data_IF_633790840573
#
_entry.id   IF_633790840573
#
_cell.length_a   1.000
_cell.length_b   1.000
_cell.length_c   1.000
_cell.angle_alpha   90.00
_cell.angle_beta   90.00
_cell.angle_gamma   90.00
#
_symmetry.space_group_name_H-M   'P 1'
#
loop_
_entity.id
_entity.type
_entity.pdbx_description
1 polymer ?
#
# COMPACT_ATOMS: atom_id res chain seq x y z
N UNK A 1 27.57 24.43 10.92
CA UNK A 1 28.11 22.94 10.82
C UNK A 1 28.42 23.47 8.90
N UNK A 2 29.56 23.39 8.96
CA UNK A 2 30.21 23.14 7.10
C UNK A 2 29.44 21.79 6.66
N UNK A 3 28.65 22.27 4.87
CA UNK A 3 28.03 20.71 4.82
C UNK A 3 28.24 20.18 3.59
N UNK A 4 29.29 19.21 2.97
CA UNK A 4 29.45 18.42 1.81
C UNK A 4 28.46 17.85 1.50
N UNK A 5 28.36 18.08 0.36
CA UNK A 5 27.05 17.18 -0.67
C UNK A 5 28.02 16.51 -1.95
N UNK A 6 27.68 15.00 -2.25
CA UNK A 6 27.99 14.26 -3.55
C UNK A 6 26.42 14.23 -3.98
N UNK A 7 26.43 14.53 -5.33
CA UNK A 7 25.42 14.58 -6.09
C UNK A 7 25.84 13.98 -7.69
N UNK A 8 25.17 12.99 -7.70
CA UNK A 8 25.19 12.61 -9.48
C UNK A 8 24.53 13.09 -10.48
N UNK A 9 24.57 14.44 -11.00
CA UNK A 9 23.97 15.23 -12.10
C UNK A 9 23.23 14.45 -13.59
N UNK A 10 22.06 14.38 -13.18
CA UNK A 10 21.42 13.65 -14.23
C UNK A 10 21.10 14.14 -15.78
N UNK A 11 21.43 15.50 -16.01
CA UNK A 11 22.11 15.88 -17.32
C UNK A 11 23.35 15.12 -18.03
N UNK A 12 24.25 15.26 -17.35
CA UNK A 12 25.40 14.96 -17.73
C UNK A 12 26.39 13.64 -17.06
N UNK A 13 25.74 12.80 -16.68
CA UNK A 13 25.97 11.94 -15.58
C UNK A 13 27.03 11.52 -14.92
N UNK A 14 27.27 12.71 -14.69
CA UNK A 14 29.01 12.94 -13.75
C UNK A 14 28.76 13.01 -12.26
N UNK A 15 29.88 12.80 -11.68
CA UNK A 15 29.84 13.22 -9.66
C UNK A 15 30.09 14.62 -9.93
N UNK A 16 29.63 15.03 -8.79
CA UNK A 16 30.10 16.81 -8.11
C UNK A 16 29.95 16.22 -6.75
N UNK A 17 31.04 17.05 -6.18
CA UNK A 17 30.98 17.50 -4.43
C UNK A 17 30.95 18.99 -4.92
N UNK A 18 29.68 19.23 -4.02
CA UNK A 18 28.80 20.67 -3.68
C UNK A 18 29.53 20.64 -2.31
N UNK A 19 30.68 21.77 -2.12
CA UNK A 19 30.49 22.72 -0.97
C UNK A 19 30.42 24.37 -1.00
N UNK A 20 30.19 24.81 0.23
CA UNK A 20 29.87 26.13 0.78
C UNK A 20 30.27 27.38 -0.21
N UNK A 21 32.02 26.77 -1.15
CA UNK A 21 32.60 27.57 -1.39
C UNK A 21 32.16 27.25 -3.06
N UNK A 22 32.33 26.06 -3.39
CA UNK A 22 32.97 25.23 -4.89
C UNK A 22 32.44 24.13 -5.20
N UNK A 23 32.12 24.03 -6.43
CA UNK A 23 31.34 22.85 -6.83
C UNK A 23 32.37 22.14 -7.52
N UNK A 24 33.39 20.57 -7.18
CA UNK A 24 34.34 20.12 -7.63
C UNK A 24 33.87 19.08 -8.35
N UNK A 25 34.14 18.33 -9.84
CA UNK A 25 33.22 17.12 -10.32
C UNK A 25 34.76 15.71 -9.57
N UNK A 26 34.05 15.11 -9.51
CA UNK A 26 34.42 13.65 -9.03
C UNK A 26 34.23 12.30 -9.16
N UNK A 27 35.14 11.44 -9.70
CA UNK A 27 35.19 10.10 -9.85
C UNK A 27 34.39 9.42 -8.86
N UNK A 28 33.45 8.32 -9.81
CA UNK A 28 32.42 7.03 -8.92
C UNK A 28 33.65 6.27 -7.68
N UNK A 29 34.52 6.36 -8.22
CA UNK A 29 35.75 5.21 -7.42
C UNK A 29 36.23 6.10 -6.33
N UNK A 30 36.28 8.40 -6.27
CA UNK A 30 36.17 8.50 -5.05
C UNK A 30 34.82 8.72 -4.34
N UNK A 31 33.91 8.75 -4.28
CA UNK A 31 32.81 8.43 -4.32
C UNK A 31 32.40 7.34 -3.33
N UNK A 32 33.18 6.13 -3.99
CA UNK A 32 32.13 4.83 -3.26
C UNK A 32 33.30 4.26 -2.04
N UNK A 33 34.35 5.33 -1.55
CA UNK A 33 35.22 5.46 -0.82
C UNK A 33 34.87 6.12 0.41
N UNK A 34 33.77 7.18 0.27
CA UNK A 34 33.43 7.95 1.64
C UNK A 34 32.17 7.02 2.07
N UNK A 35 32.09 7.37 3.19
CA UNK A 35 31.10 7.04 4.11
C UNK A 35 30.04 7.48 4.57
N UNK A 36 28.89 7.72 3.62
CA UNK A 36 27.49 8.35 3.92
C UNK A 36 27.40 7.90 5.60
N UNK A 37 27.34 9.19 6.34
CA UNK A 37 26.74 9.33 7.72
C UNK A 37 24.77 9.88 7.38
N UNK A 38 24.46 9.37 8.35
CA UNK A 38 22.97 9.74 8.40
C UNK A 38 22.82 10.49 9.96
N UNK A 39 22.49 12.01 9.89
CA UNK A 39 22.30 12.16 10.90
C UNK A 39 20.84 12.79 10.94
N UNK A 40 20.50 12.29 12.44
CA UNK A 40 18.94 12.75 12.77
C UNK A 40 19.09 13.58 14.22
N UNK A 41 18.11 14.51 13.71
CA UNK A 41 17.95 15.65 14.62
C UNK A 41 16.44 15.54 14.91
N UNK A 42 16.22 15.31 16.47
CA UNK A 42 15.34 15.46 17.12
C UNK A 42 14.85 16.56 17.96
N UNK A 43 14.49 17.11 17.43
CA UNK A 43 13.56 18.33 18.56
C UNK A 43 12.91 17.98 19.44
N UNK A 44 13.81 18.66 20.63
CA UNK A 44 12.95 18.47 22.03
C UNK A 44 11.50 19.54 22.08
N UNK A 45 10.87 18.85 22.96
CA UNK A 45 9.75 19.77 23.56
C UNK A 45 9.21 19.29 24.83
N UNK A 46 9.44 20.02 25.99
CA UNK A 46 9.00 19.13 27.16
C UNK A 46 7.68 18.88 27.13
N UNK A 47 6.55 19.94 26.40
CA UNK A 47 5.17 19.84 26.23
C UNK A 47 4.59 18.69 25.98
N UNK A 48 5.73 18.10 24.81
CA UNK A 48 5.44 17.23 24.33
C UNK A 48 5.48 15.59 24.99
N UNK A 49 6.80 16.25 25.69
CA UNK A 49 7.08 14.94 26.64
C UNK A 49 6.52 14.72 27.44
N UNK A 50 5.59 15.55 28.13
CA UNK A 50 4.51 15.59 29.07
C UNK A 50 3.78 14.69 28.67
N UNK A 51 2.91 15.28 27.42
CA UNK A 51 1.69 14.82 26.41
C UNK A 51 2.02 13.29 26.50
N UNK A 52 3.06 12.50 25.96
CA UNK A 52 3.64 11.25 25.76
C UNK A 52 3.34 10.48 27.62
N UNK A 53 3.87 11.04 28.24
CA UNK A 53 4.07 10.34 29.38
C UNK A 53 2.61 10.29 29.94
N UNK A 54 1.97 10.92 29.92
CA UNK A 54 0.00 11.38 30.23
C UNK A 54 -0.74 10.24 29.29
N UNK A 55 -0.77 10.16 27.83
CA UNK A 55 -1.16 9.59 27.31
C UNK A 55 -0.68 7.98 27.59
N UNK A 56 0.37 7.78 27.29
CA UNK A 56 0.96 6.30 27.63
C UNK A 56 0.36 5.91 28.77
N UNK A 57 0.41 6.71 29.86
CA UNK A 57 0.31 6.06 31.11
C UNK A 57 -1.40 5.72 31.57
N UNK A 58 -2.14 6.40 30.75
CA UNK A 58 -3.78 5.36 30.46
C UNK A 58 -3.85 4.80 29.75
N UNK A 59 -2.83 4.36 28.84
CA UNK A 59 -3.05 2.99 27.72
C UNK A 59 -2.13 2.01 28.97
N UNK A 60 -1.38 2.15 29.24
CA UNK A 60 -1.07 1.13 30.29
C UNK A 60 -1.61 0.65 31.68
N UNK A 61 -2.15 1.85 32.46
CA UNK A 61 -3.10 1.53 33.52
C UNK A 61 -4.72 1.29 33.17
N UNK A 62 -5.40 1.06 31.97
CA UNK A 62 -6.66 0.44 30.92
C UNK A 62 -7.13 -0.55 32.07
N UNK A 63 -7.71 -0.33 32.52
CA UNK A 63 -8.77 -1.77 33.37
C UNK A 63 -9.21 -2.12 32.33
N UNK A 64 -9.83 -1.86 31.39
CA UNK A 64 -10.45 -2.41 30.34
C UNK A 64 -12.07 -1.99 30.16
N UNK A 65 -12.40 -1.13 31.10
CA UNK A 65 -13.64 -1.08 31.41
C UNK A 65 -14.49 -0.32 30.17
N UNK A 66 -13.57 0.72 29.57
CA UNK A 66 -14.03 1.30 27.94
C UNK A 66 -13.71 0.15 26.73
N UNK A 67 -14.68 0.70 26.44
CA UNK A 67 -14.72 -0.03 24.80
C UNK A 67 -13.32 0.28 24.15
N UNK A 68 -12.56 -0.89 23.86
CA UNK A 68 -10.88 -0.95 22.90
C UNK A 68 -11.44 -0.03 21.89
N UNK A 69 -10.23 0.87 21.33
CA UNK A 69 -10.51 1.42 19.95
C UNK A 69 -9.22 0.96 19.54
N UNK A 70 -9.14 1.11 18.34
CA UNK A 70 -7.45 0.29 17.68
C UNK A 70 -7.19 1.58 16.35
N UNK A 71 -6.25 1.96 16.78
CA UNK A 71 -5.63 2.62 15.69
C UNK A 71 -4.01 2.36 15.20
N UNK A 72 -4.12 3.06 13.98
CA UNK A 72 -2.44 2.99 13.30
C UNK A 72 -1.48 2.79 13.92
N UNK A 73 -0.28 1.32 14.06
CA UNK A 73 0.73 1.71 14.95
C UNK A 73 2.02 2.43 13.68
N UNK A 74 1.83 3.20 12.56
CA UNK A 74 2.48 3.75 11.88
C UNK A 74 2.12 5.53 12.65
N UNK A 75 1.09 5.62 12.64
CA UNK A 75 0.77 6.79 12.84
C UNK A 75 0.96 6.73 14.71
N UNK A 76 0.80 5.57 15.37
CA UNK A 76 0.81 5.98 16.81
C UNK A 76 2.71 5.90 16.92
N UNK A 77 3.16 5.41 16.18
CA UNK A 77 4.81 5.47 16.43
C UNK A 77 5.43 7.15 15.78
N UNK A 78 4.68 7.63 14.53
CA UNK A 78 4.60 8.90 14.19
C UNK A 78 4.64 9.75 15.85
N UNK A 79 3.25 9.76 15.90
CA UNK A 79 2.90 10.88 17.05
C UNK A 79 4.14 10.38 18.48
N UNK A 80 4.54 8.97 18.69
CA UNK A 80 5.65 9.11 19.97
C UNK A 80 6.90 9.70 19.59
N UNK A 81 7.28 9.92 17.77
CA UNK A 81 8.91 9.81 17.79
C UNK A 81 9.01 11.66 17.56
N UNK A 82 7.82 11.81 17.04
CA UNK A 82 7.65 13.24 16.62
C UNK A 82 7.02 14.41 16.91
N UNK A 83 6.80 15.83 16.61
CA UNK A 83 6.36 16.64 16.94
C UNK A 83 5.21 17.06 16.63
N UNK A 84 4.68 17.05 15.08
CA UNK A 84 3.60 16.96 14.34
C UNK A 84 3.61 15.73 13.70
N UNK A 85 2.62 14.94 14.29
CA UNK A 85 2.14 13.16 13.68
C UNK A 85 1.65 13.53 12.58
N UNK A 86 1.00 14.37 12.50
CA UNK A 86 -0.51 15.00 11.54
C UNK A 86 -1.94 14.37 11.91
N UNK A 87 -2.96 14.52 11.24
CA UNK A 87 -4.06 14.08 11.30
C UNK A 87 -4.37 12.28 11.86
N UNK A 88 -4.94 11.58 12.83
CA UNK A 88 -5.19 10.79 12.72
C UNK A 88 -5.38 9.36 11.77
N UNK A 89 -5.49 8.56 11.17
CA UNK A 89 -5.25 7.90 10.10
C UNK A 89 -5.27 6.02 10.19
N UNK A 90 -6.54 5.52 10.09
CA UNK A 90 -6.45 4.25 10.23
C UNK A 90 -6.70 3.20 8.57
N UNK A 91 -6.36 4.35 7.84
CA UNK A 91 -6.34 3.36 6.21
C UNK A 91 -5.49 2.92 5.63
N UNK A 92 -4.03 2.80 6.81
CA UNK A 92 -3.19 1.67 6.57
C UNK A 92 -3.79 0.02 6.88
N UNK A 93 -4.81 -0.24 7.92
CA UNK A 93 -5.20 -1.05 7.96
C UNK A 93 -6.41 -1.49 7.69
N UNK A 94 -7.57 -0.50 7.56
CA UNK A 94 -8.76 -0.36 7.01
C UNK A 94 -9.16 -0.52 5.79
N UNK A 95 -10.45 -1.10 5.78
CA UNK A 95 -10.46 -1.32 4.37
C UNK A 95 -11.50 0.12 3.65
N UNK A 96 -11.77 -0.37 2.40
CA UNK A 96 -13.03 0.80 1.68
C UNK A 96 -14.15 0.45 2.29
N UNK A 97 -14.41 -0.55 3.06
CA UNK A 97 -15.69 -0.91 3.46
C UNK A 97 -15.57 -0.10 5.32
N UNK A 98 -14.16 0.16 5.51
CA UNK A 98 -14.31 0.97 6.76
C UNK A 98 -14.09 -0.15 8.21
N UNK A 99 -13.90 -1.69 7.75
CA UNK A 99 -13.34 -2.76 8.51
C UNK A 99 -12.38 -2.81 7.85
N UNK A 100 -11.83 -4.41 8.27
CA UNK A 100 -10.57 -4.92 8.43
C UNK A 100 -10.35 -6.15 7.53
N UNK A 101 -10.05 -6.18 6.29
CA UNK A 101 -9.95 -7.58 5.50
C UNK A 101 -8.76 -8.16 5.71
N UNK A 102 -8.69 -9.05 6.83
CA UNK A 102 -8.26 -10.35 7.45
C UNK A 102 -7.29 -11.13 6.58
N UNK A 103 -7.75 -11.36 5.03
CA UNK A 103 -7.08 -12.55 4.44
C UNK A 103 -5.89 -11.31 4.14
N UNK A 104 -6.05 -9.95 3.67
CA UNK A 104 -5.04 -9.44 3.02
C UNK A 104 -3.89 -8.59 4.20
N UNK A 105 -4.20 -8.74 5.94
CA UNK A 105 -3.46 -8.02 6.51
C UNK A 105 -3.29 -9.60 7.93
N UNK A 106 -2.70 -10.60 7.56
CA UNK A 106 -3.14 -11.61 8.27
C UNK A 106 -2.31 -11.23 9.91
N UNK A 107 -1.37 -10.34 9.31
CA UNK A 107 -0.75 -9.82 10.89
C UNK A 107 -1.05 -8.48 11.68
N UNK A 108 -2.34 -8.44 11.43
CA UNK A 108 -3.38 -7.09 11.51
C UNK A 108 -2.47 -6.79 13.44
N UNK A 109 -2.62 -7.99 14.02
CA UNK A 109 -1.92 -7.39 15.95
C UNK A 109 -0.76 -6.87 15.54
N UNK A 110 0.05 -6.78 14.79
CA UNK A 110 1.04 -5.46 14.52
C UNK A 110 1.04 -4.54 14.05
N UNK A 111 0.07 -4.03 13.19
CA UNK A 111 -0.30 -2.81 12.54
C UNK A 111 -1.37 -2.28 13.04
N UNK A 112 -2.27 -2.58 14.14
CA UNK A 112 -2.59 -1.73 15.22
C UNK A 112 -2.23 -1.29 16.78
N UNK A 113 -2.85 -0.66 17.26
CA UNK A 113 -2.31 -0.39 18.86
C UNK A 113 -3.55 -0.12 19.40
N UNK A 114 -4.31 -1.10 20.15
CA UNK A 114 -5.23 -0.78 21.24
C UNK A 114 -4.95 0.35 22.46
N UNK A 115 -5.99 0.86 22.03
CA UNK A 115 -6.39 2.34 23.01
C UNK A 115 -7.56 2.05 23.56
N UNK A 116 -7.56 3.43 25.18
CA UNK A 116 -8.88 3.28 25.39
C UNK A 116 -9.71 4.38 24.35
N UNK A 117 -11.10 4.40 24.74
CA UNK A 117 -11.74 5.42 24.60
C UNK A 117 -11.66 6.69 24.09
N UNK A 118 -11.15 6.98 25.82
CA UNK A 118 -10.61 8.26 26.40
C UNK A 118 -9.48 9.00 25.91
N UNK A 119 -8.30 7.97 25.33
CA UNK A 119 -7.44 8.18 24.43
C UNK A 119 -7.48 8.25 23.49
N UNK A 120 -8.43 7.36 22.36
CA UNK A 120 -8.72 7.94 20.74
C UNK A 120 -9.24 9.52 20.88
N UNK A 121 -10.17 9.28 21.51
CA UNK A 121 -11.08 10.78 21.40
C UNK A 121 -9.65 12.02 21.79
N UNK A 122 -8.92 12.40 22.73
CA UNK A 122 -8.26 12.56 23.49
C UNK A 122 -6.85 13.29 21.88
N UNK A 123 -6.82 12.58 21.19
CA UNK A 123 -5.45 12.25 19.66
C UNK A 123 -6.48 12.68 18.98
N UNK A 124 -7.83 12.53 18.83
CA UNK A 124 -8.74 13.36 17.47
C UNK A 124 -8.91 14.73 17.75
N UNK A 125 -9.16 14.94 18.90
CA UNK A 125 -8.91 16.17 19.68
C UNK A 125 -8.04 16.98 19.22
N UNK A 126 -7.00 16.37 19.57
CA UNK A 126 -5.64 17.11 19.14
C UNK A 126 -5.24 17.71 18.11
N UNK A 127 -4.86 16.69 17.35
CA UNK A 127 -4.20 15.98 16.05
C UNK A 127 -5.24 16.37 14.62
N UNK A 128 -6.24 16.18 14.74
CA UNK A 128 -7.62 15.82 14.21
C UNK A 128 -7.37 14.43 13.02
N UNK A 129 -8.28 14.26 12.49
CA UNK A 129 -8.82 13.02 11.63
C UNK A 129 -8.39 13.37 10.29
N UNK A 130 -8.01 12.15 9.34
CA UNK A 130 -8.39 12.36 7.51
C UNK A 130 -9.27 11.67 7.34
N UNK A 131 -10.72 11.55 8.06
CA UNK A 131 -11.92 11.22 8.06
C UNK A 131 -11.94 9.61 8.11
N UNK A 132 -10.43 8.47 7.91
CA UNK A 132 -10.86 7.20 8.58
C UNK A 132 -11.72 6.80 9.96
N UNK A 133 -12.49 6.17 9.64
CA UNK A 133 -13.43 5.58 10.29
C UNK A 133 -12.68 4.86 11.77
N UNK A 134 -13.38 5.57 13.05
CA UNK A 134 -13.01 4.68 14.03
C UNK A 134 -13.70 3.13 14.07
N UNK A 135 -12.61 2.35 14.44
CA UNK A 135 -12.29 0.74 14.31
C UNK A 135 -12.29 0.61 15.75
N UNK A 136 -13.45 -0.21 16.26
CA UNK A 136 -13.27 -0.53 17.91
C UNK A 136 -13.86 -1.99 17.82
N UNK A 137 -14.05 -2.56 18.76
CA UNK A 137 -14.42 -4.57 18.79
C UNK A 137 -15.55 -4.60 20.28
N UNK A 138 -16.63 -4.35 20.39
CA UNK A 138 -17.50 -5.24 21.28
C UNK A 138 -16.92 -6.15 22.19
N UNK A 139 -16.19 -7.53 21.64
CA UNK A 139 -16.28 -8.50 21.68
C UNK A 139 -14.84 -8.70 22.37
N UNK A 140 -13.60 -7.84 22.11
CA UNK A 140 -12.48 -7.65 22.77
C UNK A 140 -11.61 -8.39 21.50
N UNK A 141 -11.65 -8.34 20.92
CA UNK A 141 -11.23 -9.60 19.18
C UNK A 141 -11.13 -8.42 18.09
N UNK A 142 -10.64 -8.47 16.79
CA UNK A 142 -10.56 -7.81 15.89
C UNK A 142 -11.28 -8.87 15.10
N UNK A 143 -12.47 -8.33 14.42
CA UNK A 143 -13.53 -8.65 13.91
C UNK A 143 -13.08 -8.72 11.73
N UNK A 144 -13.22 -9.49 10.96
CA UNK A 144 -12.79 -9.09 9.62
C UNK A 144 -14.18 -8.67 9.22
N UNK A 145 -13.92 -8.29 7.78
CA UNK A 145 -14.93 -7.19 7.21
C UNK A 145 -15.74 -8.43 6.46
N UNK A 146 -17.34 -8.68 6.77
CA UNK A 146 -17.89 -9.22 5.71
C UNK A 146 -17.98 -9.28 4.55
N UNK A 147 -17.96 -8.15 4.33
CA UNK A 147 -18.25 -7.28 2.73
C UNK A 147 -17.17 -7.92 1.69
N UNK A 148 -15.94 -7.56 2.18
CA UNK A 148 -14.57 -8.40 1.27
C UNK A 148 -14.96 -9.89 1.71
N UNK A 149 -15.49 -10.43 2.77
CA UNK A 149 -15.23 -11.75 2.66
C UNK A 149 -16.12 -12.49 1.39
N UNK A 150 -17.32 -11.02 1.16
CA UNK A 150 -18.51 -11.43 0.14
C UNK A 150 -17.78 -11.53 -1.11
N UNK A 151 -16.72 -10.20 -1.05
CA UNK A 151 -16.17 -9.77 -2.70
C UNK A 151 -15.67 -11.07 -3.08
N UNK A 152 -14.85 -11.64 -2.31
CA UNK A 152 -13.79 -12.43 -2.47
C UNK A 152 -14.21 -13.77 -2.89
N UNK A 153 -15.34 -14.53 -2.00
CA UNK A 153 -16.04 -15.27 -2.31
C UNK A 153 -17.13 -15.30 -3.94
N UNK A 154 -17.51 -14.01 -4.21
CA UNK A 154 -17.71 -13.83 -5.82
C UNK A 154 -16.93 -13.91 -6.87
N UNK A 155 -15.69 -13.38 -6.20
CA UNK A 155 -14.81 -13.13 -7.03
C UNK A 155 -14.34 -14.77 -7.39
N UNK A 156 -13.98 -15.74 -6.32
CA UNK A 156 -13.76 -17.16 -6.68
C UNK A 156 -14.27 -17.95 -7.52
N UNK A 157 -15.76 -17.87 -6.92
CA UNK A 157 -17.03 -18.35 -7.79
C UNK A 157 -17.00 -18.03 -9.27
N UNK A 158 -16.54 -16.48 -9.79
CA UNK A 158 -16.08 -16.40 -11.51
C UNK A 158 -14.92 -16.96 -11.38
N UNK A 159 -13.98 -17.15 -10.84
CA UNK A 159 -12.98 -17.88 -11.08
C UNK A 159 -13.10 -19.23 -11.88
N UNK A 160 -13.37 -19.95 -10.58
CA UNK A 160 -13.80 -21.55 -10.87
C UNK A 160 -15.00 -21.92 -11.78
N UNK A 161 -16.26 -20.43 -12.37
CA UNK A 161 -16.90 -20.67 -13.65
C UNK A 161 -16.36 -20.87 -14.80
N UNK A 162 -14.96 -19.83 -15.01
CA UNK A 162 -14.72 -19.43 -16.11
C UNK A 162 -13.61 -20.17 -16.54
N UNK A 163 -13.07 -20.88 -15.52
CA UNK A 163 -12.23 -22.21 -15.49
C UNK A 163 -12.84 -23.29 -16.18
N UNK A 164 -13.78 -23.55 -15.85
CA UNK A 164 -15.31 -25.04 -15.85
C UNK A 164 -15.51 -24.30 -17.48
N UNK A 165 -16.32 -23.25 -17.27
CA UNK A 165 -16.19 -23.04 -19.03
C UNK A 165 -15.59 -23.08 -19.83
N UNK A 166 -14.51 -22.14 -19.76
CA UNK A 166 -12.89 -22.74 -20.86
C UNK A 166 -12.75 -24.04 -21.16
N UNK A 167 -12.65 -24.34 -20.27
CA UNK A 167 -11.75 -26.15 -20.01
C UNK A 167 -13.05 -27.05 -20.79
N UNK A 168 -14.00 -26.67 -20.49
CA UNK A 168 -15.32 -27.68 -21.55
C UNK A 168 -15.45 -26.80 -23.43
N UNK A 169 -14.85 -25.47 -23.56
CA UNK A 169 -14.97 -25.37 -25.21
C UNK A 169 -13.29 -25.27 -25.58
N UNK A 170 -12.39 -25.41 -24.44
CA UNK A 170 -10.93 -25.57 -25.68
C UNK A 170 -10.48 -26.49 -26.03
N UNK A 171 -10.69 -26.25 -27.68
CA UNK A 171 -10.60 -27.46 -28.63
C UNK A 171 -9.11 -27.04 -29.17
N UNK A 172 -8.60 -27.57 -29.56
CA UNK A 172 -7.11 -27.37 -30.61
C UNK A 172 -7.63 -27.32 -31.85
N UNK A 173 -8.29 -27.75 -32.36
CA UNK A 173 -9.36 -28.08 -33.64
C UNK A 173 -10.32 -27.21 -34.33
N UNK A 174 -10.18 -27.25 -35.67
CA UNK A 174 -11.01 -25.94 -36.33
C UNK A 174 -11.17 -26.70 -37.64
N UNK A 175 -12.92 -26.85 -37.50
CA UNK A 175 -13.49 -27.49 -38.57
C UNK A 175 -12.99 -26.50 -40.00
N UNK A 176 -13.13 -27.04 -41.16
CA UNK A 176 -12.98 -26.84 -42.64
C UNK A 176 -14.28 -25.60 -42.67
N UNK A 177 -13.59 -23.97 -42.94
CA UNK A 177 -14.47 -22.81 -42.80
C UNK A 177 -14.63 -22.54 -41.69
N UNK A 178 -13.98 -22.63 -40.30
CA UNK A 178 -14.20 -21.72 -39.29
C UNK A 178 -13.15 -20.79 -39.27
N UNK A 179 -13.26 -20.16 -38.20
CA UNK A 179 -11.46 -19.09 -38.24
C UNK A 179 -11.57 -18.41 -37.14
N UNK A 180 -10.19 -18.95 -36.44
CA UNK A 180 -9.98 -18.43 -35.31
C UNK A 180 -10.19 -17.02 -35.15
N UNK A 181 -10.79 -16.21 -33.49
CA UNK A 181 -10.54 -15.43 -33.13
C UNK A 181 -9.32 -14.73 -32.60
N UNK A 182 -8.85 -14.06 -32.92
CA UNK A 182 -7.66 -13.55 -32.35
C UNK A 182 -7.75 -12.77 -30.48
N UNK A 183 -6.91 -13.33 -29.82
CA UNK A 183 -6.91 -12.21 -28.32
C UNK A 183 -5.95 -12.18 -27.86
N UNK A 184 -5.45 -10.97 -27.08
CA UNK A 184 -4.24 -10.26 -26.49
C UNK A 184 -3.61 -11.34 -25.87
N UNK A 185 -2.51 -11.64 -26.24
CA UNK A 185 -1.37 -12.51 -25.22
C UNK A 185 -1.61 -11.53 -23.60
N UNK A 186 -1.47 -10.50 -23.40
CA UNK A 186 -1.15 -9.65 -22.92
C UNK A 186 -2.54 -9.95 -21.82
N UNK A 187 -3.64 -9.82 -22.32
CA UNK A 187 -4.75 -9.92 -21.71
C UNK A 187 -5.10 -11.57 -21.01
N UNK A 188 -4.74 -12.83 -22.06
CA UNK A 188 -4.84 -13.60 -22.28
C UNK A 188 -4.12 -14.24 -20.61
N UNK A 189 -2.49 -13.85 -20.00
CA UNK A 189 -2.18 -13.70 -19.28
C UNK A 189 -2.29 -13.19 -17.92
N UNK A 190 -3.47 -12.08 -17.94
CA UNK A 190 -3.97 -11.41 -17.36
C UNK A 190 -5.08 -12.29 -16.41
N UNK A 191 -5.80 -12.68 -17.68
CA UNK A 191 -6.65 -14.04 -17.24
C UNK A 191 -5.98 -15.14 -16.92
N UNK A 192 -4.94 -16.09 -17.06
CA UNK A 192 -4.14 -17.18 -16.40
C UNK A 192 -3.75 -16.65 -15.09
N UNK A 193 -3.25 -15.63 -14.55
CA UNK A 193 -2.95 -15.16 -13.32
C UNK A 193 -4.28 -14.83 -12.55
N UNK A 194 -5.87 -14.34 -12.97
CA UNK A 194 -7.16 -14.57 -12.01
C UNK A 194 -7.27 -15.85 -11.83
N UNK A 195 -7.42 -16.38 -12.74
CA UNK A 195 -7.30 -18.19 -12.91
C UNK A 195 -6.82 -18.54 -11.02
N UNK A 196 -5.61 -18.03 -10.99
CA UNK A 196 -4.70 -18.12 -10.24
C UNK A 196 -4.32 -17.49 -8.95
N UNK A 197 -5.78 -16.92 -8.13
CA UNK A 197 -5.84 -15.92 -7.48
C UNK A 197 -5.58 -14.16 -7.66
N UNK A 198 -5.36 -14.30 -8.80
CA UNK A 198 -5.34 -12.75 -9.45
C UNK A 198 -6.56 -11.82 -9.28
N UNK A 199 -5.92 -10.41 -9.23
CA UNK A 199 -7.09 -9.43 -9.52
C UNK A 199 -7.79 -9.73 -11.45
N UNK A 200 -9.27 -9.52 -11.28
CA UNK A 200 -9.53 -9.87 -12.74
C UNK A 200 -9.15 -8.94 -13.94
N UNK A 201 -9.20 -9.81 -14.72
CA UNK A 201 -8.49 -9.27 -16.22
C UNK A 201 -9.99 -8.36 -16.24
N UNK A 202 -9.25 -6.88 -16.78
CA UNK A 202 -9.98 -5.77 -17.27
C UNK A 202 -10.55 -6.56 -18.46
N UNK A 203 -11.65 -5.68 -19.21
CA UNK A 203 -11.97 -5.52 -20.80
C UNK A 203 -10.92 -6.18 -21.83
N UNK A 204 -11.79 -7.39 -22.24
CA UNK A 204 -10.90 -8.35 -23.35
C UNK A 204 -10.39 -6.78 -24.29
N UNK A 205 -9.56 -6.37 -24.62
CA UNK A 205 -8.48 -5.45 -25.23
C UNK A 205 -7.80 -6.25 -26.36
N UNK A 206 -7.52 -5.86 -27.70
CA UNK A 206 -6.91 -6.16 -29.00
C UNK A 206 -5.81 -5.00 -29.34
N UNK A 207 -5.68 -3.99 -28.67
CA UNK A 207 -4.86 -2.87 -29.00
C UNK A 207 -3.14 -3.03 -28.79
N UNK A 208 -2.65 -4.25 -28.41
CA UNK A 208 -2.01 -4.83 -28.44
C UNK A 208 -1.27 -4.95 -30.20
N UNK A 209 -2.23 -5.24 -31.23
CA UNK A 209 -2.38 -5.57 -32.06
C UNK A 209 -2.95 -5.05 -33.43
N UNK A 210 -4.06 -4.61 -32.66
CA UNK A 210 -4.96 -3.61 -33.46
C UNK A 210 -5.03 -1.97 -33.32
N UNK A 211 -5.39 -1.12 -34.34
CA UNK A 211 -5.75 -0.24 -34.07
C UNK A 211 -7.01 0.04 -33.43
N UNK A 212 -7.36 1.48 -33.01
CA UNK A 212 -8.60 1.88 -32.85
C UNK A 212 -10.04 1.48 -33.44
N UNK A 213 -9.54 1.73 -34.81
CA UNK A 213 -10.87 1.17 -35.87
C UNK A 213 -10.76 -0.45 -35.90
N UNK A 214 -9.95 -1.41 -35.43
CA UNK A 214 -9.93 -2.33 -35.48
C UNK A 214 -9.10 -3.48 -36.63
N UNK A 215 -8.30 -1.92 -37.29
CA UNK A 215 -7.65 -2.72 -38.47
C UNK A 215 -5.86 -3.12 -37.86
N UNK A 216 -5.53 -4.16 -38.23
CA UNK A 216 -3.99 -4.41 -38.15
C UNK A 216 -3.47 -3.64 -37.74
N UNK A 217 -2.34 -3.71 -36.99
CA UNK A 217 -0.66 -2.57 -36.74
C UNK A 217 -0.01 -2.92 -37.92
N UNK A 218 0.76 -1.88 -38.58
CA UNK A 218 1.40 -1.93 -39.78
C UNK A 218 2.56 -3.20 -39.62
N UNK A 219 2.84 -4.05 -38.73
CA UNK A 219 4.02 -5.05 -38.40
C UNK A 219 2.81 -6.37 -38.45
N UNK A 220 1.69 -6.34 -38.05
CA UNK A 220 0.93 -7.82 -38.17
C UNK A 220 1.04 -7.95 -39.60
N UNK A 221 1.83 -9.03 -39.99
CA UNK A 221 1.73 -9.92 -41.06
C UNK A 221 0.53 -10.89 -41.09
N UNK A 222 -0.51 -11.09 -42.38
CA UNK A 222 -1.49 -12.02 -42.15
C UNK A 222 -0.64 -13.66 -42.57
#
# INVERSE_FOLDING_TARGET
>A
GHYIAYVKNPIDGNWYEYDDTYVTKKSAADISRLEAYALFYQKKSPEKDQERKEILARIYKDSGVEIPYFISRLWFNRWQFTTTPGPLTNYDFLCKHGSINLKRYPKIRNMVVKVPYSVYTTLVYKYGSDGSPPYFSTDHGILGCVICEKEEKMLEQRRQKESLDIGMIDTNTIKRGEYWFLISSKWLSSWHNFKSGGPPPGPINNYSFLQEDGSPKPRMKR
#
